data_IF_791076338864
#
_entry.id   IF_791076338864
#
_cell.length_a   1.000
_cell.length_b   1.000
_cell.length_c   1.000
_cell.angle_alpha   90.00
_cell.angle_beta   90.00
_cell.angle_gamma   90.00
#
_symmetry.space_group_name_H-M   'P 1'
#
loop_
_entity.id
_entity.type
_entity.pdbx_description
1 polymer ?
#
# COMPACT_ATOMS: atom_id res chain seq x y z
N UNK A 1 -0.62 10.16 -25.62
CA UNK A 1 -0.24 9.73 -24.23
C UNK A 1 1.34 9.73 -24.18
N UNK A 2 0.95 10.20 -22.66
CA UNK A 2 2.85 11.29 -22.19
C UNK A 2 3.72 9.93 -21.79
N UNK A 3 4.07 9.27 -22.28
CA UNK A 3 4.87 8.12 -21.96
C UNK A 3 6.25 8.56 -20.63
N UNK A 4 7.03 9.43 -21.34
CA UNK A 4 7.76 10.20 -20.45
C UNK A 4 7.47 10.21 -18.37
N UNK A 5 6.28 10.70 -18.91
CA UNK A 5 5.97 10.90 -17.67
C UNK A 5 5.18 10.33 -16.58
N UNK A 6 4.63 9.16 -17.47
CA UNK A 6 4.08 7.69 -17.04
C UNK A 6 5.37 7.13 -16.47
N UNK A 7 6.73 6.88 -17.14
CA UNK A 7 7.83 5.81 -16.99
C UNK A 7 8.43 6.64 -15.96
N UNK A 8 8.11 8.23 -15.72
CA UNK A 8 9.12 8.65 -14.41
C UNK A 8 7.81 8.20 -12.95
N UNK A 9 7.15 8.71 -13.02
CA UNK A 9 5.91 8.19 -12.02
C UNK A 9 6.20 6.66 -11.77
N UNK A 10 6.32 5.87 -12.75
CA UNK A 10 6.81 4.39 -12.55
C UNK A 10 8.06 4.36 -11.91
N UNK A 11 8.98 4.77 -12.00
CA UNK A 11 10.47 4.95 -11.39
C UNK A 11 10.21 5.54 -9.80
N UNK A 12 9.39 6.02 -10.05
CA UNK A 12 8.87 6.76 -8.17
C UNK A 12 8.84 5.82 -8.17
N UNK A 13 7.43 5.21 -8.09
CA UNK A 13 6.62 4.14 -7.27
C UNK A 13 7.44 2.69 -7.57
N UNK A 14 8.51 2.35 -7.82
CA UNK A 14 9.66 1.17 -7.95
C UNK A 14 10.40 1.38 -6.89
N UNK A 15 11.20 3.02 -6.99
CA UNK A 15 11.96 3.30 -6.11
C UNK A 15 11.44 3.39 -4.69
N UNK A 16 9.98 3.72 -3.99
CA UNK A 16 10.04 3.73 -2.92
C UNK A 16 9.23 2.77 -2.13
N UNK A 17 8.80 1.31 -3.12
CA UNK A 17 9.01 0.30 -3.05
C UNK A 17 10.33 -0.81 -2.97
N UNK A 18 11.22 -0.06 -3.45
CA UNK A 18 12.63 -0.91 -3.08
C UNK A 18 12.85 -0.36 -1.82
N UNK A 19 12.85 1.03 -1.45
CA UNK A 19 13.42 1.74 0.15
C UNK A 19 12.42 0.61 1.06
N UNK A 20 11.08 0.71 0.95
CA UNK A 20 10.60 -0.19 2.04
C UNK A 20 10.95 -1.88 1.75
N UNK A 21 11.25 -2.65 1.09
CA UNK A 21 12.41 -3.45 1.03
C UNK A 21 13.53 -3.76 1.51
N UNK A 22 14.20 -2.45 1.64
CA UNK A 22 15.21 -2.54 2.23
C UNK A 22 14.78 -3.10 3.83
N UNK A 23 13.68 -3.00 4.46
CA UNK A 23 13.18 -3.33 5.73
C UNK A 23 13.18 -4.54 5.91
N UNK A 24 12.84 -5.62 4.99
CA UNK A 24 12.70 -7.39 5.15
C UNK A 24 13.85 -7.63 4.74
N UNK A 25 14.94 -6.71 3.63
CA UNK A 25 16.33 -7.07 3.74
C UNK A 25 17.04 -7.15 5.03
N UNK A 26 16.92 -6.32 5.69
CA UNK A 26 17.69 -5.57 7.03
C UNK A 26 17.19 -6.95 8.31
N UNK A 27 16.32 -7.29 8.09
CA UNK A 27 15.47 -8.16 8.89
C UNK A 27 15.71 -9.90 8.26
N UNK A 28 15.97 -9.74 7.41
CA UNK A 28 17.15 -11.32 6.68
C UNK A 28 18.20 -11.59 7.20
N UNK A 29 19.32 -10.53 7.14
CA UNK A 29 20.05 -10.03 7.92
C UNK A 29 20.67 -10.55 9.13
N UNK A 30 19.55 -9.85 9.66
CA UNK A 30 19.54 -9.78 11.61
C UNK A 30 19.37 -11.28 12.24
N UNK A 31 18.32 -12.15 11.44
CA UNK A 31 17.41 -13.20 11.34
C UNK A 31 18.25 -14.46 10.87
N UNK A 32 19.62 -14.44 10.19
CA UNK A 32 20.69 -14.93 9.50
C UNK A 32 19.76 -15.67 7.90
N UNK A 33 19.14 -15.16 7.69
CA UNK A 33 18.34 -15.76 6.61
C UNK A 33 18.76 -15.81 5.56
N UNK A 34 19.76 -16.32 5.22
CA UNK A 34 21.00 -16.14 3.66
C UNK A 34 20.02 -16.52 2.99
N UNK A 35 19.30 -17.15 2.32
CA UNK A 35 18.34 -17.76 1.06
C UNK A 35 17.47 -16.15 0.79
N UNK A 36 16.50 -15.95 1.70
CA UNK A 36 15.84 -14.54 1.63
C UNK A 36 17.16 -13.25 1.39
N UNK A 37 18.06 -13.18 2.07
CA UNK A 37 18.84 -12.06 2.08
C UNK A 37 18.86 -11.99 0.55
N UNK A 38 20.02 -12.78 -0.21
CA UNK A 38 20.71 -12.82 -1.43
C UNK A 38 18.85 -12.44 -2.11
N UNK A 39 18.25 -13.09 -2.16
CA UNK A 39 17.16 -12.84 -3.00
C UNK A 39 16.63 -11.82 -3.08
N UNK A 40 16.54 -10.95 -1.23
CA UNK A 40 16.05 -9.24 -1.65
C UNK A 40 17.01 -8.73 -1.97
N UNK A 41 18.44 -9.01 -1.97
CA UNK A 41 19.56 -8.31 -2.49
C UNK A 41 19.59 -7.94 -4.00
N UNK A 42 19.09 -8.95 -4.67
CA UNK A 42 19.09 -9.60 -6.26
C UNK A 42 18.44 -8.64 -6.51
N UNK A 43 16.72 -8.81 -5.90
CA UNK A 43 15.58 -7.83 -6.34
C UNK A 43 15.80 -6.64 -6.07
N UNK A 44 17.13 -6.16 -5.05
CA UNK A 44 17.13 -4.46 -5.10
C UNK A 44 18.00 -4.10 -6.14
N UNK A 45 18.89 -4.72 -6.48
CA UNK A 45 19.79 -4.53 -7.22
C UNK A 45 19.27 -4.19 -8.85
N UNK A 46 17.84 -5.29 -8.97
CA UNK A 46 16.92 -5.38 -10.58
C UNK A 46 16.33 -3.94 -9.89
N UNK A 47 15.69 -3.70 -9.14
CA UNK A 47 14.78 -2.30 -8.69
C UNK A 47 15.77 -1.25 -8.93
N UNK A 48 17.16 -0.87 -8.63
CA UNK A 48 17.71 0.00 -8.94
C UNK A 48 17.59 0.56 -10.42
N UNK A 49 18.51 -0.55 -10.98
CA UNK A 49 18.87 -0.84 -12.85
C UNK A 49 17.60 -0.12 -13.35
N UNK A 50 16.71 -0.62 -12.85
CA UNK A 50 15.16 -0.12 -13.35
C UNK A 50 15.38 0.93 -13.34
N UNK A 51 15.21 1.60 -12.05
CA UNK A 51 14.70 2.91 -11.95
C UNK A 51 15.85 3.62 -12.77
N UNK A 52 16.86 3.71 -12.54
CA UNK A 52 18.05 4.52 -12.78
C UNK A 52 17.70 4.45 -14.30
N UNK A 53 17.21 3.43 -14.91
CA UNK A 53 17.43 3.59 -16.59
C UNK A 53 15.67 4.29 -16.73
N UNK A 54 14.78 3.86 -16.06
CA UNK A 54 13.52 4.68 -16.30
C UNK A 54 13.52 6.08 -16.30
N UNK A 55 14.24 6.34 -15.05
CA UNK A 55 14.25 7.77 -14.52
C UNK A 55 15.36 8.36 -15.79
N UNK A 56 16.31 7.95 -16.49
CA UNK A 56 17.38 8.43 -17.45
C UNK A 56 16.27 8.88 -18.24
N UNK A 57 15.73 7.86 -18.95
CA UNK A 57 14.44 8.72 -20.01
C UNK A 57 13.72 9.20 -19.93
N UNK A 58 13.03 9.62 -18.68
CA UNK A 58 12.07 10.53 -18.31
C UNK A 58 12.44 11.77 -17.90
N UNK A 59 13.88 11.98 -18.08
CA UNK A 59 14.50 13.40 -17.85
C UNK A 59 13.99 14.79 -18.41
N UNK A 60 13.51 14.51 -19.11
CA UNK A 60 13.01 15.95 -20.22
C UNK A 60 11.77 16.16 -20.52
N UNK A 61 11.22 16.90 -20.20
CA UNK A 61 9.83 18.01 -20.34
C UNK A 61 9.19 19.13 -19.56
N UNK A 62 9.06 19.61 -20.02
CA UNK A 62 7.74 21.14 -19.37
C UNK A 62 6.59 20.58 -18.64
N UNK A 63 6.26 20.87 -17.95
CA UNK A 63 4.62 20.36 -17.61
C UNK A 63 3.94 20.22 -18.46
N UNK A 64 3.19 19.39 -18.51
CA UNK A 64 1.61 18.89 -19.27
C UNK A 64 1.08 18.14 -18.32
N UNK A 65 0.08 18.41 -17.82
CA UNK A 65 -1.08 17.75 -17.26
C UNK A 65 -1.18 16.56 -18.07
N UNK A 66 -1.26 15.31 -16.71
CA UNK A 66 -1.56 14.18 -17.25
C UNK A 66 -2.88 13.77 -17.34
N UNK A 67 -3.82 13.30 -18.55
CA UNK A 67 -4.72 13.32 -19.32
C UNK A 67 -5.18 12.18 -18.51
N UNK A 68 -7.05 11.45 -18.30
CA UNK A 68 -7.15 10.35 -17.43
C UNK A 68 -6.90 9.23 -18.23
N UNK A 69 -6.29 8.80 -19.12
CA UNK A 69 -5.95 8.17 -20.39
C UNK A 69 -4.59 7.57 -19.51
N UNK A 70 -3.83 8.83 -19.28
CA UNK A 70 -2.45 8.86 -18.43
C UNK A 70 -2.27 8.22 -17.57
N UNK A 71 -3.25 8.50 -16.83
CA UNK A 71 -3.44 8.21 -15.05
C UNK A 71 -3.81 6.62 -15.20
N UNK A 72 -4.93 6.43 -15.55
CA UNK A 72 -5.44 4.60 -15.76
C UNK A 72 -3.72 3.67 -16.42
N UNK A 73 -3.48 4.43 -17.46
CA UNK A 73 -1.97 3.32 -17.89
C UNK A 73 -1.32 3.42 -17.04
N UNK A 74 -0.77 4.57 -16.19
CA UNK A 74 0.08 4.34 -15.04
C UNK A 74 -0.17 3.51 -14.12
N UNK A 75 -1.52 3.78 -13.52
CA UNK A 75 -2.15 2.91 -12.48
C UNK A 75 -1.61 1.64 -12.47
N UNK A 76 -2.16 0.47 -13.80
CA UNK A 76 -2.11 -0.69 -14.03
C UNK A 76 -1.24 -1.06 -14.17
N UNK A 77 -0.02 -0.12 -15.65
CA UNK A 77 1.24 -0.26 -15.17
C UNK A 77 1.91 -0.71 -13.77
N UNK A 78 2.08 0.43 -12.89
CA UNK A 78 2.14 0.14 -11.55
C UNK A 78 2.53 -1.32 -10.56
N UNK A 79 1.10 -1.61 -10.87
CA UNK A 79 0.75 -2.83 -10.11
C UNK A 79 1.32 -3.95 -10.62
N UNK A 80 1.48 -3.94 -12.26
CA UNK A 80 1.81 -4.75 -12.80
C UNK A 80 3.04 -5.45 -12.56
N UNK A 81 4.09 -4.24 -12.66
CA UNK A 81 6.01 -3.99 -12.27
C UNK A 81 5.82 -4.47 -11.19
N UNK A 82 5.43 -3.75 -10.04
CA UNK A 82 5.17 -3.81 -8.76
C UNK A 82 4.59 -5.33 -8.08
N UNK A 83 3.79 -5.80 -8.51
CA UNK A 83 3.75 -7.42 -8.78
C UNK A 83 5.19 -8.50 -9.20
N UNK A 84 6.00 -7.98 -10.74
CA UNK A 84 6.29 -8.90 -10.99
C UNK A 84 7.96 -8.45 -9.97
N UNK A 85 8.32 -7.46 -9.45
CA UNK A 85 9.37 -7.91 -8.83
C UNK A 85 9.21 -7.84 -7.55
N UNK A 86 8.05 -7.34 -6.70
CA UNK A 86 7.87 -7.78 -5.62
C UNK A 86 7.63 -9.87 -5.58
N UNK A 87 7.79 -10.12 -6.36
CA UNK A 87 7.25 -11.91 -6.42
C UNK A 87 8.68 -12.32 -6.28
N UNK A 88 9.71 -11.75 -7.36
CA UNK A 88 11.20 -12.29 -7.13
C UNK A 88 11.73 -12.52 -5.59
N UNK A 89 11.64 -11.96 -4.54
CA UNK A 89 12.43 -12.31 -3.40
C UNK A 89 11.27 -13.65 -3.21
N UNK A 90 10.26 -13.98 -3.07
CA UNK A 90 9.62 -15.24 -2.74
C UNK A 90 9.69 -16.66 -3.75
N UNK A 91 10.03 -16.15 -4.85
CA UNK A 91 10.62 -17.39 -6.00
C UNK A 91 12.08 -17.61 -5.18
N UNK A 92 13.15 -16.57 -5.46
CA UNK A 92 14.46 -16.81 -4.95
C UNK A 92 14.98 -17.62 -3.63
N UNK A 93 13.77 -16.87 -2.80
CA UNK A 93 14.52 -17.89 -1.43
C UNK A 93 14.11 -19.12 -1.54
N UNK A 94 13.22 -19.66 -2.39
CA UNK A 94 12.80 -21.24 -2.52
C UNK A 94 11.01 -21.02 -1.32
N UNK A 95 10.42 -19.56 -1.08
CA UNK A 95 9.46 -19.93 -0.59
C UNK A 95 8.23 -20.98 -1.40
N UNK A 96 8.38 -20.14 -2.66
CA UNK A 96 7.17 -20.74 -3.67
C UNK A 96 7.99 -21.89 -4.90
N UNK A 97 7.27 -22.65 -5.17
CA UNK A 97 7.70 -23.70 -5.71
C UNK A 97 8.33 -23.00 -7.54
N UNK A 98 7.42 -22.27 -7.62
CA UNK A 98 7.17 -21.41 -9.28
C UNK A 98 7.24 -20.33 -9.01
N UNK A 99 7.58 -19.38 -9.75
CA UNK A 99 7.79 -18.10 -9.65
C UNK A 99 6.14 -17.38 -10.26
N UNK A 100 4.89 -18.39 -11.04
CA UNK A 100 3.80 -17.98 -11.26
C UNK A 100 3.35 -17.76 -10.15
N UNK A 101 4.01 -19.39 -9.17
CA UNK A 101 3.00 -19.12 -7.71
C UNK A 101 3.30 -17.85 -6.63
N UNK A 102 4.83 -17.20 -7.12
CA UNK A 102 4.98 -16.00 -6.55
C UNK A 102 4.54 -14.59 -6.92
N UNK A 103 4.17 -14.93 -8.05
CA UNK A 103 3.42 -13.34 -8.43
C UNK A 103 2.19 -13.72 -8.05
N UNK A 104 1.61 -14.85 -8.21
CA UNK A 104 0.23 -15.13 -7.64
C UNK A 104 0.09 -14.50 -6.10
N UNK A 105 0.92 -14.79 -5.41
CA UNK A 105 1.16 -14.75 -3.91
C UNK A 105 1.22 -12.92 -3.52
N UNK A 106 2.63 -12.51 -4.76
CA UNK A 106 2.58 -11.04 -4.80
C UNK A 106 1.70 -10.34 -4.97
N UNK A 107 0.59 -10.88 -6.38
CA UNK A 107 -0.28 -9.79 -6.83
C UNK A 107 -1.37 -9.83 -5.62
N UNK A 108 -1.62 -10.60 -4.90
CA UNK A 108 -2.52 -10.96 -3.62
C UNK A 108 -2.48 -10.07 -2.55
N UNK A 109 -0.90 -10.14 -2.07
CA UNK A 109 -0.60 -9.32 -1.31
C UNK A 109 -0.55 -7.24 -1.68
N UNK A 110 0.06 -7.44 -2.67
CA UNK A 110 -0.52 -5.51 -3.63
C UNK A 110 -1.86 -5.72 -3.60
N UNK A 111 -2.31 -6.22 -4.05
CA UNK A 111 -4.44 -6.24 -4.24
C UNK A 111 -5.08 -6.13 -2.83
N UNK A 112 -4.35 -6.29 -1.20
CA UNK A 112 -4.91 -6.61 -0.51
C UNK A 112 -6.34 -7.86 -0.62
N UNK A 113 -5.95 -8.93 -1.26
CA UNK A 113 -7.01 -10.00 -1.44
C UNK A 113 -6.90 -11.21 -0.44
N UNK A 114 -5.28 -11.04 -0.04
CA UNK A 114 -5.20 -11.89 1.03
C UNK A 114 -5.45 -13.50 0.86
N UNK A 115 -5.49 -13.83 -0.54
CA UNK A 115 -5.18 -15.65 -0.78
C UNK A 115 -3.32 -15.90 -1.01
N UNK A 116 -3.43 -17.06 -0.25
CA UNK A 116 -1.94 -17.27 0.00
C UNK A 116 -2.04 -18.59 -0.72
N UNK A 117 -1.02 -19.58 -1.71
CA UNK A 117 -0.41 -20.20 -2.29
C UNK A 117 0.53 -21.03 -1.23
N UNK A 118 1.03 -20.51 0.08
CA UNK A 118 2.17 -21.13 1.02
C UNK A 118 0.89 -22.23 1.65
N UNK A 119 1.35 -23.28 1.81
CA UNK A 119 0.74 -24.39 2.80
C UNK A 119 0.98 -24.31 3.79
N UNK A 120 2.86 -24.70 4.34
CA UNK A 120 3.44 -23.98 5.57
C UNK A 120 3.52 -22.66 5.84
N UNK A 121 2.64 -21.47 5.98
CA UNK A 121 3.23 -20.37 6.54
C UNK A 121 4.57 -20.43 7.48
N UNK A 122 3.72 -21.06 9.08
CA UNK A 122 4.86 -21.05 9.96
C UNK A 122 6.26 -21.36 9.52
N UNK A 123 6.69 -21.80 8.77
CA UNK A 123 7.92 -22.36 8.38
C UNK A 123 8.43 -21.61 7.31
N UNK A 124 7.99 -20.43 7.25
CA UNK A 124 8.70 -19.36 6.09
C UNK A 124 9.34 -18.44 6.56
N UNK A 125 10.67 -17.59 6.22
CA UNK A 125 11.74 -17.01 6.59
C UNK A 125 11.02 -15.68 7.61
N UNK A 126 11.13 -15.35 8.28
CA UNK A 126 10.81 -13.67 8.98
C UNK A 126 10.69 -12.76 8.04
N UNK A 127 11.45 -12.87 7.31
CA UNK A 127 11.72 -11.61 6.20
C UNK A 127 11.13 -11.57 5.30
N UNK A 128 10.53 -13.03 5.23
CA UNK A 128 9.63 -13.28 3.55
C UNK A 128 8.61 -12.99 4.77
N UNK A 129 7.87 -13.42 5.84
CA UNK A 129 6.81 -12.87 6.21
C UNK A 129 6.30 -11.82 6.20
N UNK A 130 7.36 -11.27 6.66
CA UNK A 130 7.57 -9.30 7.16
C UNK A 130 7.20 -8.73 5.49
N UNK A 131 7.48 -9.46 4.37
CA UNK A 131 7.83 -9.09 3.57
C UNK A 131 6.43 -9.28 2.44
N UNK A 132 5.65 -10.64 2.38
CA UNK A 132 4.31 -10.42 1.82
C UNK A 132 3.42 -9.07 3.13
N UNK A 133 3.39 -9.30 4.39
CA UNK A 133 2.33 -8.64 5.00
C UNK A 133 2.73 -6.97 4.58
N UNK A 134 3.81 -6.67 4.53
CA UNK A 134 4.06 -5.48 4.17
C UNK A 134 3.92 -4.61 2.63
N UNK A 135 3.33 -5.82 1.73
CA UNK A 135 3.01 -5.27 0.43
C UNK A 135 1.49 -5.40 0.51
N UNK A 136 0.85 -5.81 1.96
CA UNK A 136 -0.40 -5.40 2.04
C UNK A 136 -0.57 -3.83 2.56
N UNK A 137 -0.09 -3.16 3.20
CA UNK A 137 0.50 -2.34 4.23
C UNK A 137 0.51 -0.97 2.78
N UNK A 138 1.78 -1.25 1.99
CA UNK A 138 1.71 -0.51 0.72
C UNK A 138 0.41 -0.62 -0.63
N UNK A 139 0.22 -1.64 -0.49
CA UNK A 139 -1.01 -1.88 -1.26
C UNK A 139 -2.68 -0.94 -0.90
N UNK A 140 -2.54 -1.25 0.24
CA UNK A 140 -3.77 -0.76 1.04
C UNK A 140 -3.38 1.00 1.44
N UNK A 141 -2.11 1.48 0.96
CA UNK A 141 -1.95 2.59 0.86
C UNK A 141 -2.02 3.20 -0.58
N UNK A 142 -1.38 2.08 -1.55
CA UNK A 142 -1.76 2.48 -2.67
C UNK A 142 -3.21 3.14 -3.54
N UNK A 143 -4.28 2.18 -2.88
CA UNK A 143 -5.42 2.02 -2.63
C UNK A 143 -6.01 3.66 -2.44
N UNK A 144 -5.51 4.45 -1.69
CA UNK A 144 -5.86 5.15 -0.55
C UNK A 144 -5.47 6.21 -1.78
N UNK A 145 -3.98 6.31 -2.26
CA UNK A 145 -3.73 7.64 -2.94
C UNK A 145 -4.27 7.39 -4.53
N UNK A 146 -4.47 6.49 -5.10
CA UNK A 146 -5.81 6.67 -5.74
C UNK A 146 -6.71 6.81 -5.73
N UNK A 147 -7.47 6.63 -4.65
CA UNK A 147 -8.91 7.19 -4.29
C UNK A 147 -8.62 8.94 -4.75
N UNK A 148 -7.65 9.71 -4.23
CA UNK A 148 -7.45 10.73 -4.11
C UNK A 148 -7.05 11.53 -5.25
N UNK A 149 -6.23 10.53 -6.30
CA UNK A 149 -6.26 11.32 -7.68
C UNK A 149 -7.42 11.11 -8.18
N UNK A 150 -8.46 9.91 -8.03
CA UNK A 150 -9.68 10.36 -9.05
C UNK A 150 -10.52 10.89 -8.12
N UNK A 151 -10.28 11.77 -7.09
CA UNK A 151 -11.81 12.51 -6.20
C UNK A 151 -11.95 13.57 -7.38
N UNK A 152 -11.05 14.03 -8.00
CA UNK A 152 -11.75 14.94 -8.80
C UNK A 152 -12.41 14.63 -10.00
N UNK A 153 -12.35 13.32 -10.83
CA UNK A 153 -12.98 12.94 -11.53
C UNK A 153 -14.64 11.69 -11.10
N UNK A 154 -14.60 12.27 -10.33
CA UNK A 154 -16.05 11.74 -9.39
C UNK A 154 -17.04 12.57 -8.88
N UNK A 155 -16.53 14.10 -9.46
CA UNK A 155 -17.73 15.33 -9.25
C UNK A 155 -18.36 14.88 -8.34
N UNK A 156 -17.56 15.47 -6.98
CA UNK A 156 -18.20 15.75 -5.47
C UNK A 156 -18.09 17.36 -5.51
N UNK A 157 -19.94 17.61 -6.16
CA UNK A 157 -20.28 18.74 -6.47
C UNK A 157 -19.97 20.35 -5.93
N UNK A 158 -19.27 19.88 -4.79
CA UNK A 158 -18.68 21.02 -4.12
C UNK A 158 -17.89 22.28 -4.25
N UNK A 159 -17.15 21.26 -5.70
CA UNK A 159 -16.22 22.12 -6.45
C UNK A 159 -16.09 23.34 -7.56
N UNK A 160 -17.64 22.74 -8.03
CA UNK A 160 -18.27 23.94 -9.25
C UNK A 160 -18.92 24.96 -8.57
N UNK A 161 -19.21 24.95 -7.21
CA UNK A 161 -19.86 26.13 -6.52
C UNK A 161 -19.15 27.55 -6.77
N UNK A 162 -17.88 27.15 -6.41
CA UNK A 162 -16.82 27.99 -6.39
C UNK A 162 -16.32 28.76 -8.03
N UNK A 163 -16.47 28.16 -8.87
CA UNK A 163 -16.42 28.06 -10.14
C UNK A 163 -17.46 29.07 -11.15
N UNK A 164 -18.43 29.17 -10.34
CA UNK A 164 -19.27 30.17 -10.71
C UNK A 164 -19.52 31.68 -10.75
N UNK A 165 -18.60 32.07 -9.80
CA UNK A 165 -18.26 33.25 -9.10
C UNK A 165 -16.73 33.47 -9.89
N UNK A 166 -16.53 32.97 -10.35
CA UNK A 166 -14.75 33.24 -11.02
C UNK A 166 -14.67 33.35 -12.39
N UNK A 167 -14.73 35.03 -12.96
CA UNK A 167 -14.41 35.36 -13.64
C UNK A 167 -13.09 34.96 -14.40
N UNK A 168 -13.19 33.63 -15.20
CA UNK A 168 -11.47 33.65 -15.83
C UNK A 168 -11.46 32.50 -16.10
N UNK A 169 -10.25 31.53 -17.36
CA UNK A 169 -10.26 30.17 -17.90
C UNK A 169 -10.04 29.84 -16.65
N UNK A 170 -10.82 28.58 -15.66
CA UNK A 170 -10.16 27.49 -14.89
C UNK A 170 -9.62 26.50 -15.50
N UNK A 171 -8.07 26.92 -15.26
CA UNK A 171 -7.40 25.82 -15.24
C UNK A 171 -7.50 24.60 -14.53
N UNK A 172 -7.48 23.54 -15.07
CA UNK A 172 -7.51 22.13 -14.17
C UNK A 172 -5.90 22.24 -13.83
N UNK A 173 -5.81 22.77 -12.90
CA UNK A 173 -4.43 22.71 -11.82
C UNK A 173 -5.01 22.02 -10.56
N UNK A 174 -4.22 20.59 -10.39
CA UNK A 174 -4.52 19.60 -9.21
C UNK A 174 -3.84 20.63 -8.09
N UNK A 175 -4.74 21.71 -7.32
CA UNK A 175 -5.40 22.55 -6.53
C UNK A 175 -4.46 22.31 -5.57
N UNK A 176 -3.90 23.13 -4.55
CA UNK A 176 -2.64 23.01 -3.14
C UNK A 176 -3.54 22.47 -1.97
N UNK A 177 -5.05 22.32 -2.02
CA UNK A 177 -6.45 21.40 -1.75
C UNK A 177 -5.75 19.66 -1.68
N UNK A 178 -5.42 19.14 -2.64
CA UNK A 178 -5.77 18.19 -3.03
C UNK A 178 -4.41 17.29 -2.31
N UNK A 179 -3.28 18.14 -2.50
CA UNK A 179 -1.92 17.56 -1.51
C UNK A 179 -2.01 17.24 -0.02
N UNK A 180 -3.15 18.30 0.00
CA UNK A 180 -3.56 18.50 2.35
C UNK A 180 -4.92 17.16 2.29
N UNK A 181 -5.43 17.16 1.13
CA UNK A 181 -6.27 15.96 1.27
C UNK A 181 -5.50 14.65 1.39
N UNK A 182 -4.82 14.49 0.35
CA UNK A 182 -4.02 13.20 0.19
C UNK A 182 -3.19 12.94 1.76
N UNK A 183 -2.35 14.05 2.04
CA UNK A 183 -1.61 13.62 3.42
C UNK A 183 -2.31 13.47 4.88
N UNK A 184 -3.76 14.33 4.29
CA UNK A 184 -4.50 14.12 5.77
C UNK A 184 -4.95 11.90 5.74
N UNK A 185 -5.61 11.94 4.54
CA UNK A 185 -5.62 10.06 4.24
C UNK A 185 -4.77 9.59 4.59
N UNK A 186 -3.74 9.90 4.25
CA UNK A 186 -2.23 9.16 5.17
C UNK A 186 -1.88 9.28 6.43
N UNK A 187 -1.75 10.67 6.90
CA UNK A 187 -2.24 10.86 8.29
C UNK A 187 -2.73 9.34 8.84
N UNK A 188 -4.18 9.03 8.79
CA UNK A 188 -5.53 8.76 9.07
C UNK A 188 -4.57 7.36 9.49
N UNK A 189 -4.39 6.67 7.96
CA UNK A 189 -3.99 5.62 7.40
C UNK A 189 -2.84 5.22 8.71
N UNK A 190 -1.89 5.81 8.85
CA UNK A 190 -0.39 5.93 9.56
C UNK A 190 -0.92 5.81 11.01
N UNK A 191 -2.20 6.74 11.65
CA UNK A 191 -2.54 6.53 12.98
C UNK A 191 -3.38 5.32 12.99
N UNK A 192 -4.15 4.64 12.42
CA UNK A 192 -4.70 3.40 12.47
C UNK A 192 -3.95 2.80 12.41
N UNK A 193 -2.70 2.63 11.30
CA UNK A 193 -1.28 1.79 11.74
C UNK A 193 -0.88 1.49 13.29
N UNK A 194 -0.59 2.57 13.70
CA UNK A 194 0.06 2.85 15.03
C UNK A 194 -0.61 2.51 16.07
N UNK A 195 -1.63 3.02 16.10
CA UNK A 195 -2.41 2.83 17.14
C UNK A 195 -3.26 1.04 17.39
N UNK A 196 -3.39 0.20 16.22
CA UNK A 196 -3.05 -0.72 16.35
C UNK A 196 -1.92 -1.41 16.64
N UNK A 197 -1.18 -1.15 15.90
CA UNK A 197 0.16 -1.36 16.74
C UNK A 197 0.41 -1.83 18.47
N UNK A 198 0.66 -0.48 18.71
CA UNK A 198 0.77 -0.39 19.85
C UNK A 198 -0.47 -1.13 21.00
N UNK A 199 -2.22 -1.22 20.46
CA UNK A 199 -2.67 -1.74 21.72
C UNK A 199 -2.62 -3.45 21.38
N UNK A 200 -1.86 -3.95 20.04
CA UNK A 200 -1.64 -5.47 20.00
C UNK A 200 -0.07 -5.76 20.73
N UNK A 201 0.62 -4.75 21.07
CA UNK A 201 1.53 -4.90 21.55
C UNK A 201 0.99 -5.14 23.45
N UNK A 202 0.17 -4.21 23.80
CA UNK A 202 -0.40 -4.40 25.30
C UNK A 202 -1.32 -5.44 25.01
N UNK A 203 -1.79 -6.18 23.93
CA UNK A 203 -2.43 -7.75 24.24
C UNK A 203 -1.24 -8.58 24.84
N UNK A 204 0.37 -8.40 24.57
CA UNK A 204 1.34 -9.43 24.95
C UNK A 204 1.79 -9.91 23.86
N UNK A 205 1.49 -9.85 22.52
CA UNK A 205 1.80 -9.80 21.12
C UNK A 205 3.37 -8.96 20.99
N UNK A 206 4.03 -10.10 20.08
CA UNK A 206 5.50 -9.32 19.64
C UNK A 206 5.07 -8.41 18.89
N UNK A 207 6.17 -7.39 18.45
CA UNK A 207 6.12 -6.23 17.77
C UNK A 207 6.30 -6.83 16.36
N UNK A 208 7.15 -7.83 16.37
CA UNK A 208 6.78 -8.33 14.40
C UNK A 208 5.08 -9.10 14.03
N UNK A 209 4.93 -9.83 15.03
CA UNK A 209 3.42 -10.46 14.81
C UNK A 209 2.38 -9.07 14.75
N UNK A 210 2.55 -8.22 15.92
CA UNK A 210 1.56 -6.86 15.84
C UNK A 210 1.70 -6.46 14.30
N UNK A 211 2.83 -6.31 13.89
CA UNK A 211 2.91 -5.29 12.49
C UNK A 211 2.43 -6.46 11.65
N UNK A 212 2.24 -7.83 11.24
CA UNK A 212 2.23 -8.52 10.49
C UNK A 212 0.29 -8.25 10.88
N UNK A 213 -0.30 -8.55 11.29
CA UNK A 213 -1.35 -8.77 11.70
C UNK A 213 -2.23 -6.86 11.47
N UNK A 214 -1.42 -5.88 11.50
CA UNK A 214 -1.78 -4.49 11.65
C UNK A 214 -1.86 -4.66 9.97
N UNK A 215 -1.06 -4.91 9.16
CA UNK A 215 -0.62 -4.79 8.20
C UNK A 215 -1.93 -5.43 7.15
N UNK A 216 -1.89 -6.74 7.94
CA UNK A 216 -3.14 -7.11 7.34
C UNK A 216 -4.59 -6.88 7.64
N UNK A 217 -4.77 -6.31 8.83
CA UNK A 217 -6.20 -6.03 8.69
C UNK A 217 -6.64 -3.93 8.77
N UNK A 218 -5.36 -3.12 8.82
CA UNK A 218 -5.58 -2.10 8.45
C UNK A 218 -5.80 -1.64 6.74
N UNK A 219 -5.18 -2.68 6.02
CA UNK A 219 -5.51 -2.62 4.49
C UNK A 219 -6.05 -3.66 3.99
N UNK A 220 -7.09 -4.00 4.95
CA UNK A 220 -8.22 -5.17 4.75
C UNK A 220 -7.83 -6.31 4.15
N UNK A 221 -6.37 -6.73 4.10
CA UNK A 221 -6.32 -7.80 3.19
C UNK A 221 -6.04 -9.18 3.75
N UNK A 222 -5.71 -9.34 5.48
CA UNK A 222 -5.71 -10.59 5.90
C UNK A 222 -4.81 -11.90 5.70
N UNK A 223 -3.49 -11.13 5.55
CA UNK A 223 -2.40 -12.23 5.33
C UNK A 223 -2.11 -12.41 7.18
N UNK A 224 -1.61 -13.58 7.53
CA UNK A 224 -0.89 -13.46 8.64
C UNK A 224 0.10 -14.47 9.29
N UNK A 225 0.88 -14.13 10.20
CA UNK A 225 2.14 -14.99 10.63
C UNK A 225 1.99 -16.86 10.36
N UNK A 226 1.05 -17.24 10.93
CA UNK A 226 0.34 -18.38 11.21
C UNK A 226 -0.70 -19.12 10.02
N UNK A 227 -1.10 -20.36 10.20
CA UNK A 227 -1.57 -20.63 9.18
C UNK A 227 -3.29 -20.51 9.54
N UNK A 228 -3.51 -20.97 11.10
CA UNK A 228 -4.82 -20.04 11.79
C UNK A 228 -5.23 -19.20 11.83
N UNK A 229 -3.60 -17.91 11.24
CA UNK A 229 -4.49 -16.82 11.17
C UNK A 229 -4.52 -16.14 12.58
N UNK A 230 -5.58 -15.23 13.18
CA UNK A 230 -5.59 -14.37 14.40
C UNK A 230 -6.45 -15.80 15.46
N UNK A 231 -6.89 -16.81 14.88
CA UNK A 231 -7.14 -17.99 16.05
C UNK A 231 -6.03 -18.66 16.55
N UNK A 232 -4.65 -18.50 16.03
CA UNK A 232 -4.01 -18.77 16.09
C UNK A 232 -3.05 -18.21 17.71
N UNK A 233 -3.12 -17.23 17.78
CA UNK A 233 -2.76 -16.51 19.48
C UNK A 233 -4.16 -16.83 20.36
N UNK A 234 -4.86 -17.57 20.14
CA UNK A 234 -5.85 -17.70 21.29
C UNK A 234 -6.02 -16.64 22.53
N UNK A 235 -6.27 -15.53 21.46
CA UNK A 235 -5.77 -14.52 22.60
C UNK A 235 -7.47 -13.61 22.38
N UNK A 236 -8.98 -13.55 23.28
CA UNK A 236 -9.83 -12.76 22.92
C UNK A 236 -9.15 -11.31 22.76
N UNK A 237 -8.71 -10.65 23.64
CA UNK A 237 -8.08 -9.48 23.47
C UNK A 237 -7.96 -9.03 22.11
N UNK A 238 -6.83 -9.67 21.65
CA UNK A 238 -6.08 -9.50 20.58
C UNK A 238 -7.59 -9.50 18.83
N UNK A 239 -8.11 -10.76 19.30
CA UNK A 239 -9.24 -11.19 18.40
C UNK A 239 -9.98 -9.59 18.27
N UNK A 240 -10.76 -8.93 19.70
CA UNK A 240 -11.39 -8.09 19.67
C UNK A 240 -10.34 -6.66 18.72
N UNK A 241 -9.39 -6.53 19.43
CA UNK A 241 -8.73 -5.38 18.97
C UNK A 241 -8.74 -5.15 17.34
N UNK A 242 -8.17 -6.21 16.51
CA UNK A 242 -8.22 -7.00 15.44
C UNK A 242 -9.74 -6.51 14.63
N UNK A 243 -11.15 -7.33 15.27
CA UNK A 243 -12.37 -7.37 15.04
C UNK A 243 -12.43 -5.89 14.64
N UNK A 244 -11.92 -4.68 15.89
CA UNK A 244 -12.74 -3.16 15.79
C UNK A 244 -11.84 -2.70 14.59
N UNK A 245 -10.51 -3.19 14.45
CA UNK A 245 -9.79 -2.66 13.43
C UNK A 245 -9.87 -2.89 11.92
N UNK A 246 -10.65 -4.05 11.94
CA UNK A 246 -11.49 -3.98 10.59
C UNK A 246 -12.19 -3.32 10.22
N UNK A 247 -13.28 -3.53 11.24
CA UNK A 247 -14.18 -2.64 11.15
C UNK A 247 -13.97 -0.88 10.66
N UNK A 248 -13.13 -0.54 11.27
CA UNK A 248 -12.65 1.01 11.04
C UNK A 248 -11.99 0.94 10.13
N UNK A 249 -11.01 0.29 9.37
CA UNK A 249 -10.65 0.10 7.65
C UNK A 249 -11.30 -0.34 7.09
N UNK A 250 -12.58 -0.85 7.37
CA UNK A 250 -13.71 -0.73 6.04
C UNK A 250 -14.66 0.60 6.08
N UNK A 251 -14.36 1.41 7.41
CA UNK A 251 -15.66 2.37 6.85
C UNK A 251 -14.38 3.49 5.97
N UNK A 252 -15.51 3.85 5.29
CA UNK A 252 -14.95 5.20 4.06
C UNK A 252 -13.97 6.40 4.77
N UNK A 253 -12.90 6.17 4.24
CA UNK A 253 -11.77 6.82 4.53
C UNK A 253 -12.09 8.56 4.44
N UNK A 254 -13.54 9.04 3.73
CA UNK A 254 -13.82 9.99 3.31
C UNK A 254 -14.37 10.92 4.85
N UNK A 255 -15.74 10.13 5.48
CA UNK A 255 -15.99 10.34 7.01
C UNK A 255 -14.71 10.51 8.14
N UNK A 256 -13.49 9.97 8.06
CA UNK A 256 -12.65 9.99 8.46
C UNK A 256 -11.75 11.41 8.43
N UNK A 257 -12.21 11.70 7.04
CA UNK A 257 -11.35 13.06 6.65
C UNK A 257 -12.23 14.55 7.45
N UNK A 258 -13.96 13.86 7.18
CA UNK A 258 -15.03 14.62 7.38
C UNK A 258 -14.82 15.02 9.34
N UNK A 259 -14.17 13.80 9.80
CA UNK A 259 -14.30 13.97 11.21
C UNK A 259 -13.17 14.77 11.87
N UNK A 260 -11.94 14.75 10.86
CA UNK A 260 -10.90 15.69 11.22
C UNK A 260 -11.51 17.16 10.87
N UNK A 261 -12.13 17.22 10.11
CA UNK A 261 -12.35 18.33 9.85
C UNK A 261 -13.78 18.91 10.46
N UNK A 262 -13.86 18.36 11.67
CA UNK A 262 -15.25 18.59 12.64
C UNK A 262 -16.39 19.09 11.67
N UNK A 263 -16.57 18.04 10.24
CA UNK A 263 -17.46 18.10 9.85
C UNK A 263 -18.82 16.79 10.45
N UNK A 264 -18.83 16.98 11.59
CA UNK A 264 -20.13 16.03 11.90
C UNK A 264 -21.75 15.86 11.43
N UNK A 265 -22.06 16.89 10.86
CA UNK A 265 -23.51 16.48 10.35
C UNK A 265 -23.06 15.49 9.10
N UNK A 266 -22.58 16.01 8.22
CA UNK A 266 -21.62 14.64 7.30
C UNK A 266 -21.58 13.85 7.55
N UNK A 267 -21.02 13.32 8.37
CA UNK A 267 -21.06 11.63 8.98
C UNK A 267 -21.94 11.14 10.07
N UNK A 268 -22.83 11.53 10.46
CA UNK A 268 -24.15 11.45 10.52
C UNK A 268 -25.36 11.35 9.73
N UNK A 269 -24.70 11.92 8.57
CA UNK A 269 -25.82 11.90 7.32
C UNK A 269 -25.61 11.05 6.26
N UNK A 270 -24.78 10.74 6.44
CA UNK A 270 -24.01 9.50 5.55
C UNK A 270 -25.44 8.04 5.68
N UNK A 271 -25.51 7.41 4.27
CA UNK A 271 -26.29 6.43 4.30
C UNK A 271 -26.16 5.01 4.02
N UNK A 272 -24.41 5.29 3.82
CA UNK A 272 -23.63 4.14 3.73
C UNK A 272 -23.96 2.85 5.27
#
# INVERSE_FOLDING_TARGET
>A
MNWRQILRLLGTIQAIIGLFMAIPTALALYYGEWAAFKAFIFTLIIIIIYVVVILSVGRAWKERSLTLRDVYLFVTLSWIVATFLGAIPLYRSGTTANYTSAFMEAMSGFTTTGLTNIENVEGVAKSILFWRSLTHWLGGMGIVVLFVALLPLMGVEGFQLFGAEAVGPTKSKLTPKMKNTAIILWLIYIALTLLQTILLLLGGVSLFDALIITFGSVATGGFAATNGSIASYSNSYVEIVTTIFMVLAGVNFSLYFALVRKKFSTVWRDGE
#
